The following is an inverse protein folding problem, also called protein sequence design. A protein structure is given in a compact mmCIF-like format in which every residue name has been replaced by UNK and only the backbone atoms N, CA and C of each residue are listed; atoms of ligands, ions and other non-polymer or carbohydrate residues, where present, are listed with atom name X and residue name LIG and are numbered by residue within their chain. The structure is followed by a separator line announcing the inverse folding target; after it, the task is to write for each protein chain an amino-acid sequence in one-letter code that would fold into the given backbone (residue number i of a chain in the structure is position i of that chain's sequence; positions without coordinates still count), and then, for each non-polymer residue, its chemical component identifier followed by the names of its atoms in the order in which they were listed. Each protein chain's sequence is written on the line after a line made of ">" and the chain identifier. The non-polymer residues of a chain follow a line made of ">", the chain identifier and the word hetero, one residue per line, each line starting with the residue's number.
data_IF_522890176761
#
_entry.id   IF_522890176761
#
_cell.length_a   1.000
_cell.length_b   1.000
_cell.length_c   1.000
_cell.angle_alpha   90.00
_cell.angle_beta   90.00
_cell.angle_gamma   90.00
#
_symmetry.space_group_name_H-M   'P 1'
#
loop_
_entity.id
_entity.type
_entity.pdbx_description
1 polymer ?
#
# COMPACT_ATOMS: atom_id res chain seq x y z
N UNK A 1 6.33 -12.89 34.30
CA UNK A 1 6.57 -11.61 33.93
C UNK A 1 5.44 -10.70 32.47
N UNK A 2 4.61 -10.46 32.76
CA UNK A 2 3.62 -10.63 31.77
C UNK A 2 3.59 -9.37 30.75
N UNK A 3 3.49 -9.28 29.63
CA UNK A 3 4.11 -8.36 28.36
C UNK A 3 2.14 -8.00 28.10
N UNK A 4 2.49 -6.36 28.73
CA UNK A 4 1.40 -5.46 29.11
C UNK A 4 0.70 -5.02 27.51
N UNK A 5 1.07 -5.10 26.21
CA UNK A 5 0.84 -4.56 24.95
C UNK A 5 0.01 -4.99 24.19
N UNK A 6 -0.94 -6.33 24.21
CA UNK A 6 -1.72 -6.82 23.31
C UNK A 6 -3.51 -6.29 23.51
N UNK A 7 -3.30 -5.75 24.02
CA UNK A 7 -5.26 -5.35 24.38
C UNK A 7 -5.15 -3.44 24.00
N UNK A 8 -4.68 -3.21 22.37
CA UNK A 8 -5.29 -1.92 22.01
C UNK A 8 -5.53 -1.60 20.29
N UNK A 9 -5.74 -2.87 20.10
CA UNK A 9 -5.81 -2.88 18.26
C UNK A 9 -7.22 -3.50 17.38
N UNK A 10 -7.96 -3.63 18.47
CA UNK A 10 -8.96 -4.74 17.80
C UNK A 10 -10.49 -4.12 18.42
N UNK A 11 -10.21 -2.85 18.84
CA UNK A 11 -11.87 -1.86 18.37
C UNK A 11 -11.90 -0.82 18.16
N UNK A 12 -11.18 -0.63 17.05
CA UNK A 12 -11.30 0.53 16.12
C UNK A 12 -12.00 0.65 15.07
N UNK A 13 -12.82 0.93 14.69
CA UNK A 13 -13.02 1.01 13.14
C UNK A 13 -14.83 0.50 12.73
N UNK A 14 -16.12 0.38 12.65
CA UNK A 14 -16.93 0.43 12.61
C UNK A 14 -17.36 0.32 10.81
N UNK A 15 -16.35 0.45 9.97
CA UNK A 15 -16.39 0.78 9.06
C UNK A 15 -15.00 0.07 8.35
N UNK A 16 -15.01 -1.68 8.21
CA UNK A 16 -13.81 -2.30 7.80
C UNK A 16 -13.01 -1.04 6.84
N UNK A 17 -11.66 -1.39 7.21
CA UNK A 17 -10.68 -0.74 6.12
C UNK A 17 -10.55 -1.90 5.27
N UNK A 18 -10.54 -1.96 3.94
CA UNK A 18 -10.36 -3.03 2.99
C UNK A 18 -9.67 -3.91 3.16
N UNK A 19 -9.36 -5.53 2.68
CA UNK A 19 -8.31 -6.14 3.45
C UNK A 19 -6.45 -6.19 2.64
N UNK A 20 -5.64 -6.21 3.20
CA UNK A 20 -4.58 -6.28 1.84
C UNK A 20 -4.42 -6.70 1.01
N UNK A 21 -5.36 -8.02 1.00
CA UNK A 21 -5.15 -9.19 -0.15
C UNK A 21 -6.01 -8.37 -1.15
N UNK A 22 -7.11 -7.76 -0.98
CA UNK A 22 -8.49 -6.82 -1.74
C UNK A 22 -7.69 -6.03 -2.46
N UNK A 23 -6.60 -4.93 -1.64
CA UNK A 23 -6.24 -4.01 -2.18
C UNK A 23 -4.71 -4.45 -3.51
N UNK A 24 -4.41 -5.38 -2.77
CA UNK A 24 -3.10 -6.28 -3.89
C UNK A 24 -3.39 -6.68 -4.93
N UNK A 25 -5.15 -7.15 -5.07
CA UNK A 25 -5.70 -7.61 -6.39
C UNK A 25 -5.81 -6.64 -7.33
N UNK A 26 -6.20 -5.38 -6.73
CA UNK A 26 -6.69 -4.23 -7.51
C UNK A 26 -5.64 -3.61 -8.39
N UNK A 27 -4.59 -3.51 -7.38
CA UNK A 27 -2.87 -3.45 -7.54
C UNK A 27 -1.83 -3.99 -8.53
N UNK A 28 -2.48 -5.46 -8.76
CA UNK A 28 -1.97 -6.41 -9.18
C UNK A 28 -2.49 -6.26 -10.99
N UNK A 29 -3.77 -6.00 -11.29
CA UNK A 29 -4.38 -5.81 -12.45
C UNK A 29 -3.80 -4.65 -13.21
N UNK A 30 -4.07 -3.48 -12.60
CA UNK A 30 -2.78 -2.12 -12.50
C UNK A 30 -2.56 -1.39 -11.80
N UNK A 31 -1.26 -0.72 -11.67
CA UNK A 31 -1.13 0.60 -10.83
C UNK A 31 -2.00 1.44 -10.78
N UNK A 32 -2.37 1.96 -9.29
CA UNK A 32 -3.34 2.79 -9.08
C UNK A 32 -3.01 3.61 -7.85
N UNK A 33 -3.46 5.02 -8.24
CA UNK A 33 -3.63 6.26 -7.03
C UNK A 33 -4.14 5.58 -6.20
N UNK A 34 -3.73 6.76 -4.79
CA UNK A 34 -4.82 6.37 -3.86
C UNK A 34 -6.17 6.65 -4.30
N UNK A 35 -6.45 7.86 -4.91
CA UNK A 35 -7.65 8.84 -5.07
C UNK A 35 -8.80 7.41 -6.25
N UNK A 36 -7.82 6.80 -6.87
CA UNK A 36 -8.26 5.38 -7.80
C UNK A 36 -9.18 4.69 -6.66
N UNK A 37 -8.32 4.04 -5.96
CA UNK A 37 -8.33 3.02 -4.72
C UNK A 37 -9.40 3.63 -4.23
N UNK A 38 -9.86 5.10 -3.53
CA UNK A 38 -10.64 5.54 -3.15
C UNK A 38 -12.41 4.96 -3.92
N UNK A 39 -12.71 5.39 -5.35
CA UNK A 39 -13.57 5.36 -5.92
C UNK A 39 -13.52 3.72 -6.11
N UNK A 40 -12.80 2.71 -6.44
CA UNK A 40 -13.05 1.48 -6.18
C UNK A 40 -13.39 0.79 -5.39
N UNK A 41 -13.18 1.21 -4.60
CA UNK A 41 -13.43 0.82 -2.71
C UNK A 41 -14.48 0.90 -1.99
N UNK A 42 -15.16 2.22 -2.88
CA UNK A 42 -15.97 3.04 -2.34
C UNK A 42 -16.14 3.78 -1.27
N UNK A 43 -14.85 3.83 -0.82
CA UNK A 43 -14.26 4.61 0.48
C UNK A 43 -14.50 6.04 0.49
N UNK A 44 -15.37 5.77 1.83
CA UNK A 44 -15.85 7.17 2.31
C UNK A 44 -14.65 8.13 3.10
N UNK A 45 -15.25 9.43 2.51
CA UNK A 45 -13.89 10.43 3.54
C UNK A 45 -13.60 10.19 5.02
N UNK A 46 -14.48 9.46 5.75
CA UNK A 46 -13.74 8.84 7.11
C UNK A 46 -12.81 8.37 6.74
N UNK A 47 -13.30 6.99 5.69
CA UNK A 47 -12.29 5.97 5.80
C UNK A 47 -10.95 6.22 4.97
N UNK A 48 -10.76 7.40 4.15
CA UNK A 48 -9.65 7.89 3.64
C UNK A 48 -8.14 7.81 4.40
N UNK A 49 -8.58 8.28 5.23
CA UNK A 49 -7.39 8.39 5.87
C UNK A 49 -6.57 6.89 6.71
N UNK A 50 -7.48 6.52 7.33
CA UNK A 50 -6.79 5.40 7.81
C UNK A 50 -6.62 3.99 6.50
N UNK A 51 -7.43 4.23 5.49
CA UNK A 51 -6.48 3.44 4.05
C UNK A 51 -5.33 3.77 3.86
N UNK A 52 -5.00 5.55 3.82
CA UNK A 52 -4.00 5.85 3.29
C UNK A 52 -2.76 5.78 4.47
N UNK A 53 -2.98 5.19 5.67
CA UNK A 53 -1.96 4.97 6.59
C UNK A 53 -1.89 3.28 6.60
N UNK A 54 -3.01 2.25 6.31
CA UNK A 54 -2.40 1.05 5.28
C UNK A 54 -1.83 1.11 4.45
N UNK A 55 -1.93 2.00 3.25
CA UNK A 55 -1.04 1.72 2.65
C UNK A 55 0.45 1.97 2.29
N UNK A 56 0.65 3.18 3.32
CA UNK A 56 1.91 3.64 3.63
C UNK A 56 2.74 2.23 4.40
N UNK A 57 1.65 1.79 5.71
CA UNK A 57 2.26 0.34 6.54
C UNK A 57 2.08 -0.88 5.14
N UNK A 58 2.17 -0.69 4.40
CA UNK A 58 2.04 -1.85 2.82
C UNK A 58 3.20 -1.77 1.86
N UNK A 59 3.59 -0.56 1.67
CA UNK A 59 4.82 0.46 1.59
C UNK A 59 5.78 0.13 2.31
N UNK A 60 5.73 0.18 3.34
CA UNK A 60 7.10 0.25 4.49
C UNK A 60 7.35 -1.54 4.38
N UNK A 61 6.28 -2.19 4.61
CA UNK A 61 6.54 -3.59 4.62
C UNK A 61 6.42 -4.59 3.49
N UNK A 62 7.47 -3.61 2.70
CA UNK A 62 7.28 -4.08 1.57
C UNK A 62 6.33 -5.19 0.38
N UNK A 63 5.42 -4.63 0.59
CA UNK A 63 4.08 -5.21 -0.14
C UNK A 63 3.84 -4.77 -0.98
N UNK A 64 3.93 -2.92 -1.46
CA UNK A 64 3.40 -2.47 -2.44
C UNK A 64 4.80 -1.27 -2.51
N UNK A 65 5.14 -1.07 -3.77
CA UNK A 65 6.16 0.22 -4.09
C UNK A 65 5.32 1.58 -4.31
N UNK A 66 5.59 2.97 -3.63
CA UNK A 66 4.47 3.96 -4.11
C UNK A 66 5.72 4.63 -5.05
N UNK A 67 5.29 5.28 -6.65
CA UNK A 67 5.99 5.82 -7.12
C UNK A 67 5.99 7.23 -6.51
N UNK A 68 7.04 8.12 -7.18
CA UNK A 68 6.53 9.90 -6.76
C UNK A 68 5.41 10.72 -7.31
N UNK A 69 4.66 9.89 -8.25
CA UNK A 69 3.36 10.45 -8.72
C UNK A 69 2.23 9.89 -7.66
N UNK A 70 2.54 9.14 -6.91
CA UNK A 70 1.79 8.73 -5.66
C UNK A 70 1.18 7.65 -6.21
N UNK A 71 1.36 6.42 -7.33
CA UNK A 71 0.87 5.93 -7.91
C UNK A 71 1.14 4.16 -7.09
N UNK A 72 0.83 3.80 -6.39
CA UNK A 72 0.85 2.21 -6.09
C UNK A 72 1.11 1.13 -6.94
N UNK A 73 2.34 0.40 -6.49
CA UNK A 73 2.09 -0.89 -7.57
C UNK A 73 2.61 -2.11 -6.66
N UNK A 74 2.48 -3.36 -7.58
CA UNK A 74 2.95 -4.70 -6.48
C UNK A 74 4.24 -4.51 -5.98
N UNK A 75 5.20 -4.75 -5.25
CA UNK A 75 6.61 -4.88 -4.51
C UNK A 75 7.12 -6.27 -5.05
N UNK A 76 7.87 -6.39 -6.30
CA UNK A 76 8.19 -7.05 -6.70
C UNK A 76 9.99 -6.94 -6.22
N UNK A 77 10.78 -7.97 -5.48
CA UNK A 77 11.26 -8.07 -4.71
C UNK A 77 12.54 -8.68 -5.60
N UNK A 78 11.71 -9.09 -7.01
CA UNK A 78 13.17 -9.55 -8.16
C UNK A 78 12.76 -8.15 -9.19
N UNK A 79 12.72 -6.93 -8.26
CA UNK A 79 13.19 -5.93 -9.31
C UNK A 79 14.50 -5.31 -8.79
N UNK A 80 15.41 -6.32 -8.86
CA UNK A 80 17.02 -5.84 -8.80
C UNK A 80 17.23 -4.40 -9.57
N UNK A 81 17.22 -3.86 -8.59
CA UNK A 81 17.71 -2.18 -9.29
C UNK A 81 19.57 -2.62 -9.63
N UNK A 82 18.92 -2.32 -11.49
CA UNK A 82 20.16 -2.24 -12.19
C UNK A 82 19.62 -0.78 -12.91
N UNK A 83 19.71 0.32 -11.94
CA UNK A 83 19.31 1.49 -12.30
C UNK A 83 20.43 2.00 -12.69
N UNK A 84 20.94 2.00 -14.09
CA UNK A 84 22.54 1.96 -14.67
C UNK A 84 22.30 2.21 -15.92
N UNK A 85 21.82 3.15 -16.59
CA UNK A 85 21.90 3.50 -18.05
C UNK A 85 22.89 3.71 -18.06
N UNK A 86 24.32 3.13 -18.38
CA UNK A 86 25.45 3.62 -19.11
C UNK A 86 25.79 3.57 -20.24
N UNK A 87 25.36 4.73 -21.20
CA UNK A 87 25.50 4.45 -22.19
C UNK A 87 26.96 5.31 -22.62
N UNK A 88 28.20 4.38 -22.72
CA UNK A 88 29.34 5.05 -22.73
C UNK A 88 29.23 4.72 -24.20
N UNK A 89 29.50 6.04 -25.37
CA UNK A 89 29.46 6.02 -26.93
C UNK A 89 30.96 5.34 -27.01
N UNK A 90 31.30 5.09 -28.10
CA UNK A 90 32.77 4.66 -28.69
C UNK A 90 33.82 5.46 -29.04
#
# INVERSE_FOLDING_TARGET
>A
MSDPHQKRESEKYDNPIPSREYILEFIKEKPLNKYDLYDLLKVDGKQKIPLTHRLKAMVRDQQLSCDRDGVFSIFSSKSGILIGTIVANP
#
